data_IF_931739799601
#
_entry.id   IF_931739799601
#
_cell.length_a   1.000
_cell.length_b   1.000
_cell.length_c   1.000
_cell.angle_alpha   90.00
_cell.angle_beta   90.00
_cell.angle_gamma   90.00
#
_symmetry.space_group_name_H-M   'P 1'
#
loop_
_entity.id
_entity.type
_entity.pdbx_description
1 polymer ?
#
# COMPACT_ATOMS: atom_id res chain seq x y z
N UNK A 1 0.20 -17.46 -2.53
CA UNK A 1 0.41 -17.43 -1.43
C UNK A 1 1.53 -16.33 -0.57
N UNK A 2 0.97 -16.12 0.31
CA UNK A 2 1.52 -14.79 1.54
C UNK A 2 2.97 -14.89 1.30
N UNK A 3 4.01 -13.84 1.12
CA UNK A 3 5.22 -13.58 1.23
C UNK A 3 5.17 -12.48 2.12
N UNK A 4 6.56 -11.96 3.32
CA UNK A 4 7.02 -11.59 3.63
C UNK A 4 8.38 -11.04 3.79
N UNK A 5 8.77 -10.03 4.43
CA UNK A 5 9.97 -9.54 4.47
C UNK A 5 10.29 -9.60 6.21
N UNK A 6 11.42 -10.59 6.31
CA UNK A 6 11.59 -10.83 7.99
C UNK A 6 12.77 -10.64 8.58
N UNK A 7 12.69 -9.42 9.70
CA UNK A 7 14.20 -9.32 10.71
C UNK A 7 13.99 -10.74 11.60
N UNK A 8 14.87 -11.49 11.17
CA UNK A 8 15.41 -12.71 12.05
C UNK A 8 16.79 -12.73 12.14
N UNK A 9 17.25 -12.59 13.87
CA UNK A 9 18.53 -12.93 14.13
C UNK A 9 19.65 -11.29 13.47
N UNK A 10 18.83 -10.54 13.50
CA UNK A 10 19.58 -8.95 12.95
C UNK A 10 19.53 -9.44 11.47
N UNK A 11 19.32 -10.24 11.21
CA UNK A 11 19.52 -10.19 9.57
C UNK A 11 18.06 -10.33 8.31
N UNK A 12 17.37 -9.50 7.56
CA UNK A 12 16.64 -9.38 6.79
C UNK A 12 16.54 -10.40 5.77
N UNK A 13 15.51 -11.03 5.90
CA UNK A 13 15.11 -12.53 4.50
C UNK A 13 13.29 -12.35 4.05
N UNK A 14 13.58 -12.75 2.83
CA UNK A 14 12.26 -13.27 2.36
C UNK A 14 12.23 -14.07 3.15
N UNK A 15 10.85 -14.54 2.95
CA UNK A 15 9.92 -15.93 3.52
C UNK A 15 8.92 -16.25 2.70
N UNK A 16 8.05 -17.36 2.53
CA UNK A 16 6.62 -17.95 2.44
C UNK A 16 6.40 -18.39 3.87
N UNK A 17 4.80 -17.71 4.01
CA UNK A 17 3.94 -17.43 5.46
C UNK A 17 2.97 -18.20 5.37
N UNK A 18 2.85 -19.26 6.55
CA UNK A 18 1.41 -19.90 6.96
C UNK A 18 1.09 -19.27 7.90
N UNK A 19 -0.11 -17.77 7.79
CA UNK A 19 -0.65 -16.93 8.94
C UNK A 19 -1.21 -17.69 9.99
N UNK A 20 -2.45 -18.80 9.42
CA UNK A 20 -2.86 -19.60 10.22
C UNK A 20 -2.17 -20.50 11.07
N UNK A 21 -1.10 -20.92 10.87
CA UNK A 21 -0.13 -21.67 11.68
C UNK A 21 0.80 -21.10 11.99
N UNK A 22 0.83 -19.56 12.17
CA UNK A 22 1.84 -19.17 12.50
C UNK A 22 2.75 -19.30 12.34
N UNK A 23 3.62 -19.58 11.04
CA UNK A 23 5.05 -20.08 10.57
C UNK A 23 5.05 -19.44 9.49
N UNK A 24 6.61 -19.29 9.07
CA UNK A 24 7.63 -19.14 8.16
C UNK A 24 8.84 -20.00 7.61
N UNK A 25 9.03 -20.30 6.34
CA UNK A 25 9.99 -20.81 5.47
C UNK A 25 11.08 -19.64 4.58
N UNK A 26 12.13 -19.54 5.22
CA UNK A 26 12.87 -19.45 4.60
C UNK A 26 12.90 -19.22 2.72
N UNK A 27 12.65 -18.20 2.01
CA UNK A 27 12.82 -18.70 0.58
C UNK A 27 14.31 -19.29 0.47
N UNK A 28 15.42 -18.83 0.79
CA UNK A 28 16.77 -19.38 0.85
C UNK A 28 16.70 -20.90 1.28
N UNK A 29 16.11 -21.19 1.86
CA UNK A 29 15.64 -22.80 2.60
C UNK A 29 15.16 -24.06 1.40
N UNK A 30 13.79 -22.71 0.53
CA UNK A 30 13.56 -23.76 -0.43
C UNK A 30 13.82 -23.62 -1.85
N UNK A 31 14.59 -22.26 -2.13
CA UNK A 31 15.04 -22.28 -3.30
C UNK A 31 16.84 -21.96 -2.72
N UNK A 32 17.75 -22.81 -2.71
CA UNK A 32 19.49 -22.60 -1.94
C UNK A 32 19.43 -21.90 -2.79
N UNK A 33 19.99 -21.19 -3.91
CA UNK A 33 20.32 -20.77 -5.25
C UNK A 33 19.74 -19.09 -4.82
N UNK A 34 18.53 -19.02 -4.01
CA UNK A 34 18.16 -17.33 -3.86
C UNK A 34 18.65 -16.51 -2.43
N UNK A 35 19.32 -15.87 -2.83
CA UNK A 35 19.76 -14.74 -1.72
C UNK A 35 19.55 -13.36 -1.76
N UNK A 36 18.57 -12.95 -2.75
CA UNK A 36 17.94 -11.83 -3.35
C UNK A 36 16.69 -10.95 -2.08
N UNK A 37 16.37 -9.87 -1.69
CA UNK A 37 15.23 -9.12 -1.60
C UNK A 37 13.91 -9.34 -2.25
N UNK A 38 12.66 -8.89 -1.62
CA UNK A 38 11.16 -9.15 -2.19
C UNK A 38 11.13 -9.07 -4.05
N UNK A 39 11.92 -7.74 -3.98
CA UNK A 39 11.90 -7.41 -5.73
C UNK A 39 12.32 -8.78 -5.94
N UNK A 40 13.62 -8.72 -5.99
CA UNK A 40 14.36 -9.93 -7.00
C UNK A 40 13.56 -10.74 -6.77
N UNK A 41 12.71 -11.65 -5.99
CA UNK A 41 12.25 -12.77 -5.98
C UNK A 41 10.88 -12.50 -6.68
N UNK A 42 10.47 -11.20 -7.42
CA UNK A 42 9.27 -10.57 -8.21
C UNK A 42 9.33 -10.94 -9.03
N UNK A 43 10.88 -10.48 -9.66
CA UNK A 43 11.60 -10.48 -10.42
C UNK A 43 11.60 -12.11 -11.34
N UNK A 44 12.16 -13.08 -10.07
CA UNK A 44 12.43 -14.47 -10.59
C UNK A 44 11.34 -15.22 -10.36
N UNK A 45 10.21 -15.17 -10.30
CA UNK A 45 9.14 -15.69 -9.24
C UNK A 45 8.83 -16.54 -10.63
N UNK A 46 8.72 -16.43 -11.85
CA UNK A 46 8.39 -17.57 -12.86
C UNK A 46 9.11 -18.49 -12.33
N UNK A 47 10.96 -18.59 -12.20
CA UNK A 47 11.53 -19.63 -12.28
C UNK A 47 11.50 -20.50 -11.05
N UNK A 48 10.47 -19.24 -9.69
CA UNK A 48 11.19 -20.47 -8.42
C UNK A 48 9.38 -21.15 -7.80
N UNK A 49 8.27 -19.96 -8.63
CA UNK A 49 7.16 -20.67 -8.11
C UNK A 49 7.04 -21.97 -7.99
N UNK A 50 7.34 -22.71 -8.51
CA UNK A 50 7.44 -24.26 -8.15
C UNK A 50 8.18 -24.77 -6.76
N UNK A 51 9.00 -24.57 -6.78
CA UNK A 51 9.96 -24.51 -5.65
C UNK A 51 9.40 -23.89 -3.93
N UNK A 52 8.89 -23.19 -4.39
CA UNK A 52 8.64 -21.96 -3.17
C UNK A 52 7.30 -22.78 -2.75
N UNK A 53 7.22 -23.83 -2.35
CA UNK A 53 6.11 -24.81 -1.53
C UNK A 53 6.63 -25.41 -0.31
N UNK A 54 6.31 -24.94 1.30
CA UNK A 54 6.63 -24.84 2.12
C UNK A 54 6.78 -26.76 2.54
N UNK A 55 7.96 -26.63 2.94
CA UNK A 55 7.98 -28.53 2.97
C UNK A 55 8.82 -28.37 4.44
N UNK A 56 8.84 -29.44 5.54
CA UNK A 56 8.94 -29.60 6.38
C UNK A 56 8.33 -28.55 7.86
N UNK A 57 8.81 -28.52 9.10
CA UNK A 57 8.34 -28.33 10.00
C UNK A 57 8.59 -26.27 9.70
N UNK A 58 8.03 -25.29 9.79
CA UNK A 58 8.13 -24.05 9.58
C UNK A 58 8.67 -23.36 10.47
N UNK A 59 9.55 -21.74 10.58
CA UNK A 59 10.05 -21.58 12.16
C UNK A 59 8.93 -20.99 12.65
N UNK A 60 8.45 -20.53 13.63
CA UNK A 60 7.53 -19.72 14.31
C UNK A 60 7.76 -18.19 13.54
N UNK A 61 6.81 -17.44 13.52
CA UNK A 61 6.13 -16.32 13.35
C UNK A 61 7.10 -15.18 14.19
N UNK A 62 6.86 -15.63 15.76
CA UNK A 62 6.85 -15.13 16.82
C UNK A 62 8.47 -14.55 17.15
N UNK A 63 9.64 -15.37 15.94
CA UNK A 63 10.77 -15.79 16.50
C UNK A 63 11.65 -14.59 15.57
N UNK A 64 10.16 -13.45 14.89
CA UNK A 64 11.02 -12.55 13.39
C UNK A 64 9.85 -11.51 13.88
N UNK A 65 10.41 -10.48 13.11
CA UNK A 65 10.11 -8.84 13.33
C UNK A 65 9.29 -8.56 11.79
N UNK A 66 8.13 -8.47 11.42
CA UNK A 66 7.69 -8.68 10.11
C UNK A 66 8.15 -7.15 9.74
N UNK A 67 8.73 -7.10 8.46
CA UNK A 67 9.23 -5.41 8.11
C UNK A 67 8.35 -5.37 7.02
N UNK A 68 7.98 -4.23 6.41
CA UNK A 68 7.51 -3.77 4.92
C UNK A 68 7.93 -4.99 3.92
N UNK A 69 6.83 -5.52 3.01
CA UNK A 69 7.21 -6.96 2.32
C UNK A 69 8.11 -6.53 0.56
N UNK A 70 8.10 -4.75 1.08
CA UNK A 70 9.34 -4.25 -0.42
C UNK A 70 9.57 -2.81 0.15
N UNK A 71 10.80 -2.77 1.45
CA UNK A 71 11.36 -2.24 2.36
C UNK A 71 12.36 -1.15 1.56
N UNK A 72 12.49 -0.98 0.33
CA UNK A 72 13.15 -0.76 -0.34
C UNK A 72 13.13 -0.33 -2.18
N UNK A 73 11.73 -0.05 -2.54
CA UNK A 73 11.22 -0.21 -3.68
C UNK A 73 12.07 0.73 -4.56
N UNK A 74 12.58 0.00 -5.80
CA UNK A 74 13.11 0.38 -6.69
C UNK A 74 12.65 1.78 -7.72
N UNK A 75 11.54 2.62 -7.24
CA UNK A 75 11.25 3.75 -7.59
C UNK A 75 10.10 4.21 -6.30
N UNK A 76 9.77 5.33 -6.59
CA UNK A 76 8.79 5.30 -6.41
C UNK A 76 7.59 5.05 -6.37
N UNK A 77 6.91 4.85 -5.15
CA UNK A 77 5.29 4.26 -5.49
C UNK A 77 4.41 5.14 -5.85
N UNK A 78 3.46 4.96 -6.89
CA UNK A 78 2.56 5.44 -7.87
C UNK A 78 1.46 5.31 -6.96
N UNK A 79 0.70 6.76 -7.03
CA UNK A 79 -0.53 6.75 -5.89
C UNK A 79 -1.70 7.69 -6.73
N UNK A 80 -2.67 7.09 -6.66
CA UNK A 80 -3.94 7.58 -7.39
C UNK A 80 -5.07 8.56 -6.35
N UNK A 81 -5.21 9.75 -6.74
CA UNK A 81 -6.31 10.15 -5.92
C UNK A 81 -7.04 10.66 -5.90
N UNK A 82 -8.04 10.57 -5.16
CA UNK A 82 -9.68 10.83 -5.85
C UNK A 82 -10.33 9.56 -6.39
N UNK A 83 -10.02 8.22 -6.51
CA UNK A 83 -10.53 7.08 -6.82
C UNK A 83 -11.60 6.18 -6.14
N UNK A 84 -12.32 6.61 -5.23
CA UNK A 84 -13.93 6.19 -5.06
C UNK A 84 -14.49 7.77 -4.77
N UNK A 85 -15.82 7.43 -5.34
CA UNK A 85 -16.75 8.66 -5.57
C UNK A 85 -17.08 9.15 -4.33
N UNK A 86 -17.27 8.74 -3.26
CA UNK A 86 -17.63 8.92 -1.85
C UNK A 86 -16.72 9.70 -1.04
N UNK A 87 -15.17 9.66 -1.84
CA UNK A 87 -14.01 10.04 -1.14
C UNK A 87 -13.80 11.36 -2.09
N UNK A 88 -13.91 11.68 -3.51
CA UNK A 88 -13.87 12.67 -3.40
C UNK A 88 -15.01 13.76 -3.77
N UNK A 89 -16.17 12.96 -3.15
CA UNK A 89 -17.22 14.11 -2.64
C UNK A 89 -16.62 14.63 -1.72
N UNK A 90 -16.46 13.71 -0.23
CA UNK A 90 -15.43 14.23 1.20
C UNK A 90 -14.87 15.04 0.51
N UNK A 91 -13.52 14.95 -0.12
CA UNK A 91 -12.66 15.77 -0.65
C UNK A 91 -12.87 16.94 -0.89
N UNK A 92 -13.69 17.13 -1.58
CA UNK A 92 -14.44 18.64 -2.15
C UNK A 92 -14.70 19.27 -1.13
N UNK A 93 -15.98 18.66 -0.52
CA UNK A 93 -16.26 19.57 0.68
C UNK A 93 -15.84 19.91 1.75
N UNK A 94 -14.61 19.20 1.74
CA UNK A 94 -13.39 19.69 3.44
C UNK A 94 -13.36 20.91 2.80
N UNK A 95 -12.96 21.29 1.51
CA UNK A 95 -12.04 22.85 1.33
C UNK A 95 -10.46 22.03 1.41
N UNK A 96 -9.99 21.05 1.41
CA UNK A 96 -8.61 20.98 0.91
C UNK A 96 -8.08 20.56 -0.26
N UNK A 97 -9.29 20.52 -1.62
CA UNK A 97 -9.16 20.14 -2.89
C UNK A 97 -8.85 21.48 -3.49
N UNK A 98 -7.87 21.80 -3.69
CA UNK A 98 -7.37 22.40 -4.45
C UNK A 98 -7.05 22.54 -5.74
N UNK A 99 -7.17 21.51 -6.59
CA UNK A 99 -7.75 20.74 -8.01
C UNK A 99 -8.72 20.29 -8.10
N UNK A 100 -9.66 20.64 -7.50
CA UNK A 100 -10.95 20.57 -8.18
C UNK A 100 -11.38 21.98 -9.28
N UNK A 101 -12.28 21.59 -10.04
CA UNK A 101 -12.61 22.70 -10.65
C UNK A 101 -14.00 22.78 -10.34
N UNK A 102 -14.84 24.01 -10.08
CA UNK A 102 -16.76 24.15 -9.79
C UNK A 102 -17.24 23.00 -10.41
N UNK A 103 -18.20 22.37 -9.57
CA UNK A 103 -19.03 21.26 -10.32
C UNK A 103 -18.45 20.04 -10.61
N UNK A 104 -17.17 19.88 -10.42
CA UNK A 104 -16.33 18.61 -11.31
C UNK A 104 -16.96 17.66 -9.88
N UNK A 105 -17.15 16.61 -9.77
CA UNK A 105 -18.09 15.45 -9.10
C UNK A 105 -16.66 14.46 -8.92
N UNK A 106 -15.98 13.71 -10.30
CA UNK A 106 -15.21 12.84 -10.25
C UNK A 106 -14.30 13.39 -11.24
N UNK A 107 -13.13 12.74 -11.06
CA UNK A 107 -12.15 13.28 -12.39
C UNK A 107 -12.43 12.32 -13.49
N UNK A 108 -12.45 13.37 -14.40
CA UNK A 108 -12.13 12.56 -15.97
C UNK A 108 -10.91 11.56 -16.44
N UNK A 109 -9.92 11.37 -15.30
CA UNK A 109 -9.00 10.61 -15.50
C UNK A 109 -7.92 10.30 -14.21
N UNK A 110 -7.67 9.35 -14.33
CA UNK A 110 -6.86 9.04 -13.02
C UNK A 110 -5.92 10.16 -12.27
N UNK A 111 -5.82 10.89 -11.11
CA UNK A 111 -5.17 11.64 -10.80
C UNK A 111 -4.03 10.78 -10.02
N UNK A 112 -2.79 10.85 -10.65
CA UNK A 112 -1.28 10.16 -10.15
C UNK A 112 -0.30 11.58 -9.51
N UNK A 113 0.14 10.79 -8.32
CA UNK A 113 1.03 11.82 -8.07
C UNK A 113 1.91 10.55 -7.25
N UNK A 114 3.05 10.56 -6.50
CA UNK A 114 3.86 9.51 -6.07
C UNK A 114 4.58 9.68 -4.95
N UNK A 115 5.15 9.19 -4.11
CA UNK A 115 5.99 8.68 -2.64
C UNK A 115 7.34 8.32 -3.12
N UNK A 116 7.76 9.06 -2.31
CA UNK A 116 9.11 8.70 -2.37
C UNK A 116 9.93 7.25 -1.89
N UNK A 117 10.30 6.47 -2.08
CA UNK A 117 10.39 4.80 -1.98
C UNK A 117 11.71 5.09 -0.44
N UNK A 118 11.80 5.94 -0.08
CA UNK A 118 12.27 6.36 1.60
C UNK A 118 11.26 6.79 2.84
N UNK A 119 9.94 6.84 2.15
CA UNK A 119 9.12 6.79 3.25
C UNK A 119 8.20 5.64 3.47
N UNK A 120 8.62 4.60 2.81
CA UNK A 120 8.28 3.10 3.22
C UNK A 120 8.81 2.73 4.80
N UNK A 121 7.49 2.33 5.47
CA UNK A 121 8.29 1.66 6.95
C UNK A 121 7.39 0.54 6.84
N UNK A 122 7.53 -0.28 7.57
CA UNK A 122 6.88 -1.74 7.98
C UNK A 122 5.66 -1.36 9.15
N UNK A 123 4.93 -2.84 9.03
CA UNK A 123 3.96 -3.12 10.55
C UNK A 123 4.70 -2.77 11.86
N UNK A 124 3.89 -2.15 12.90
CA UNK A 124 4.38 -1.49 13.85
C UNK A 124 5.36 -0.62 14.27
N UNK A 125 5.86 -0.28 13.32
CA UNK A 125 6.72 1.03 13.32
C UNK A 125 6.57 2.29 13.45
N UNK A 126 6.34 3.21 14.42
CA UNK A 126 5.86 4.26 15.12
C UNK A 126 5.94 5.39 13.58
N UNK A 127 4.49 5.87 13.46
CA UNK A 127 4.76 7.11 12.46
C UNK A 127 5.21 8.11 12.99
N UNK A 128 6.52 8.84 12.47
CA UNK A 128 6.96 10.36 13.17
C UNK A 128 5.73 11.17 12.35
N UNK A 129 5.59 12.02 13.36
CA UNK A 129 4.69 13.23 13.72
C UNK A 129 4.41 14.69 13.17
N UNK A 130 6.30 14.39 12.25
CA UNK A 130 6.43 16.20 12.25
C UNK A 130 6.14 17.17 12.56
N UNK A 131 5.78 17.53 14.05
CA UNK A 131 4.91 18.48 14.68
C UNK A 131 5.48 19.68 14.45
N UNK A 132 6.59 20.18 14.03
CA UNK A 132 7.26 21.36 13.98
C UNK A 132 6.70 21.61 12.04
N UNK A 133 6.59 20.58 11.25
CA UNK A 133 6.63 20.44 9.77
C UNK A 133 4.58 20.91 9.71
N UNK A 134 3.44 19.97 10.61
CA UNK A 134 2.51 19.43 10.13
C UNK A 134 1.65 19.59 11.68
N UNK A 135 0.61 19.95 11.41
CA UNK A 135 -0.35 19.71 12.65
C UNK A 135 -1.84 18.79 12.27
N UNK A 136 -1.45 18.59 10.62
CA UNK A 136 -2.86 18.12 10.19
C UNK A 136 -2.78 16.10 9.55
N UNK A 137 -2.20 15.93 10.32
CA UNK A 137 -2.10 14.56 10.11
C UNK A 137 -2.90 13.67 9.83
N UNK A 138 -3.01 12.86 8.60
CA UNK A 138 -3.91 12.42 8.52
C UNK A 138 -4.28 10.72 7.87
N UNK A 139 -5.17 9.94 7.86
CA UNK A 139 -5.04 8.53 7.15
C UNK A 139 -5.07 8.28 5.79
N UNK A 140 -4.81 7.20 5.18
CA UNK A 140 -5.91 6.92 4.03
C UNK A 140 -5.69 5.30 3.69
N UNK A 141 -6.55 4.55 3.68
CA UNK A 141 -6.53 3.16 3.61
C UNK A 141 -6.84 3.08 1.94
N UNK A 142 -5.69 2.21 1.53
CA UNK A 142 -5.35 1.66 0.52
C UNK A 142 -4.67 0.22 0.17
N UNK A 143 -5.63 -0.26 -1.15
CA UNK A 143 -5.16 -1.22 -1.88
C UNK A 143 -3.88 -1.09 -2.57
N UNK A 144 -2.99 -1.71 -1.91
CA UNK A 144 -1.44 -1.80 -2.62
C UNK A 144 -1.29 -3.07 -3.91
N UNK A 145 -0.99 -2.42 -4.93
CA UNK A 145 -0.76 -3.58 -6.29
C UNK A 145 0.65 -3.23 -6.61
N UNK A 146 1.43 -4.53 -6.49
CA UNK A 146 2.47 -5.01 -7.15
C UNK A 146 2.99 -5.56 -8.38
N UNK A 147 3.41 -4.89 -9.33
CA UNK A 147 3.94 -5.19 -10.92
C UNK A 147 4.39 -6.72 -10.70
N UNK A 148 4.18 -7.70 -11.30
CA UNK A 148 5.28 -8.39 -11.55
C UNK A 148 5.95 -9.05 -12.96
N UNK A 149 5.48 -8.15 -14.28
CA UNK A 149 6.30 -8.40 -14.96
C UNK A 149 6.57 -6.86 -16.01
N UNK A 150 7.54 -6.79 -16.31
CA UNK A 150 7.66 -5.50 -16.91
C UNK A 150 6.96 -5.10 -18.46
N UNK A 151 6.22 -4.02 -18.63
CA UNK A 151 5.90 -3.31 -19.89
C UNK A 151 5.44 -2.44 -19.49
N UNK A 152 5.46 -1.50 -21.22
CA UNK A 152 4.94 -0.40 -22.17
C UNK A 152 3.54 -0.41 -22.54
N UNK A 153 2.81 0.46 -22.52
CA UNK A 153 1.59 0.31 -23.56
C UNK A 153 0.25 -0.77 -23.08
N UNK A 154 0.36 -1.35 -22.26
CA UNK A 154 -0.13 -2.08 -21.78
C UNK A 154 -1.31 -2.14 -21.84
N UNK A 155 -2.63 -3.22 -22.50
CA UNK A 155 -3.80 -2.72 -22.89
C UNK A 155 -4.67 -3.37 -21.57
N UNK A 156 -5.49 -2.82 -20.84
CA UNK A 156 -6.62 -2.66 -20.39
C UNK A 156 -6.77 -4.33 -20.00
N UNK A 157 -7.77 -4.92 -21.09
CA UNK A 157 -7.36 -6.30 -21.44
C UNK A 157 -6.31 -7.62 -20.40
N UNK A 158 -4.78 -6.92 -20.64
CA UNK A 158 -4.16 -7.87 -20.34
C UNK A 158 -3.20 -7.45 -19.46
N UNK A 159 -3.86 -6.50 -18.40
CA UNK A 159 -3.15 -5.52 -17.88
C UNK A 159 -3.18 -6.54 -15.98
N UNK A 160 -4.31 -7.24 -16.01
CA UNK A 160 -4.01 -8.43 -14.77
C UNK A 160 -2.87 -9.21 -14.98
N UNK A 161 -2.30 -10.03 -16.06
CA UNK A 161 -1.08 -10.51 -16.25
C UNK A 161 0.04 -9.97 -15.61
N UNK A 162 -0.01 -8.88 -15.49
CA UNK A 162 0.85 -7.97 -15.14
C UNK A 162 1.54 -7.92 -13.22
N UNK A 163 -0.02 -8.21 -12.89
CA UNK A 163 -0.03 -7.84 -11.31
C UNK A 163 0.75 -9.04 -10.72
N UNK A 164 1.32 -8.82 -10.05
CA UNK A 164 2.16 -9.93 -9.49
C UNK A 164 1.39 -10.53 -7.70
N UNK A 165 0.68 -9.40 -7.29
CA UNK A 165 -0.03 -9.48 -6.18
C UNK A 165 -0.45 -8.34 -5.08
N UNK A 166 -0.65 -8.34 -4.03
CA UNK A 166 -1.39 -6.98 -3.74
C UNK A 166 -0.65 -6.89 -2.00
N UNK A 167 -0.57 -6.13 -1.65
CA UNK A 167 -0.52 -5.36 0.09
C UNK A 167 -1.25 -4.31 0.80
N UNK A 168 -0.99 -4.00 1.74
CA UNK A 168 -2.01 -2.77 2.65
C UNK A 168 -1.08 -1.59 2.40
N UNK A 169 -1.14 -0.67 2.26
CA UNK A 169 -1.00 0.78 2.53
C UNK A 169 -1.39 1.29 3.42
N UNK A 170 -1.05 2.57 3.85
CA UNK A 170 -1.51 3.96 4.36
C UNK A 170 -0.92 4.66 3.73
N UNK A 171 -1.70 5.63 3.21
CA UNK A 171 -1.25 6.86 2.30
C UNK A 171 -0.76 8.46 3.69
N UNK A 172 -0.25 7.78 4.10
CA UNK A 172 -0.22 9.11 5.22
C UNK A 172 -0.17 10.33 4.61
N UNK A 173 -0.94 11.62 5.08
CA UNK A 173 -1.24 12.78 4.85
C UNK A 173 -0.83 13.70 5.57
N UNK A 174 0.03 14.57 4.97
CA UNK A 174 -0.06 16.06 5.82
C UNK A 174 -1.06 17.04 4.97
N UNK A 175 -2.34 17.20 5.41
CA UNK A 175 -3.58 17.78 4.77
C UNK A 175 -2.84 19.07 4.82
N UNK A 176 -2.56 20.20 6.09
CA UNK A 176 -2.28 21.68 5.41
C UNK A 176 -0.82 21.83 4.28
N UNK A 177 -0.02 20.82 4.16
CA UNK A 177 1.14 20.88 3.81
C UNK A 177 0.22 20.53 2.10
N UNK A 178 -0.10 19.42 1.92
CA UNK A 178 -1.20 19.28 1.22
C UNK A 178 -1.84 20.37 0.17
N UNK A 179 -2.97 21.02 0.69
CA UNK A 179 -3.40 22.23 0.78
C UNK A 179 -2.54 23.48 -0.11
N UNK A 180 -1.13 23.45 0.50
CA UNK A 180 -0.25 25.17 1.01
C UNK A 180 0.34 25.10 -0.54
N UNK A 181 0.92 23.59 -1.06
CA UNK A 181 1.92 23.67 -2.12
C UNK A 181 1.01 22.94 -3.35
N UNK A 182 0.00 22.96 -3.26
CA UNK A 182 -1.19 22.42 -4.51
C UNK A 182 -0.88 21.36 -5.26
N UNK A 183 0.53 21.14 -5.85
CA UNK A 183 1.18 19.67 -5.83
C UNK A 183 1.08 18.91 -4.45
N UNK A 184 0.67 17.51 -4.50
CA UNK A 184 0.30 16.69 -3.05
C UNK A 184 1.69 16.32 -2.25
N UNK A 185 2.61 15.92 -3.27
CA UNK A 185 4.01 15.53 -3.03
C UNK A 185 4.67 15.87 -1.79
N UNK A 186 4.57 17.37 -1.75
CA UNK A 186 5.10 17.70 -0.13
C UNK A 186 4.22 17.02 1.13
N UNK A 187 3.12 17.34 1.17
CA UNK A 187 1.94 16.65 1.98
C UNK A 187 1.82 15.13 1.68
N UNK A 188 2.43 14.49 0.96
CA UNK A 188 2.47 12.93 0.80
C UNK A 188 3.71 12.22 1.03
N UNK A 189 4.56 12.98 1.57
CA UNK A 189 6.39 12.12 1.08
C UNK A 189 7.03 12.51 2.54
N UNK A 190 6.63 13.21 3.56
CA UNK A 190 7.37 13.02 4.81
C UNK A 190 7.36 12.08 5.19
N UNK A 191 8.46 11.79 5.90
CA UNK A 191 9.61 10.50 6.58
C UNK A 191 8.04 9.28 7.16
N UNK A 192 8.39 8.25 6.67
CA UNK A 192 7.52 6.90 7.28
C UNK A 192 5.83 7.19 7.42
N UNK A 193 5.65 8.21 5.87
CA UNK A 193 4.01 8.37 5.48
C UNK A 193 3.42 7.28 4.57
N UNK A 194 4.48 6.26 4.29
CA UNK A 194 4.15 5.53 3.53
C UNK A 194 3.90 3.85 4.60
N UNK A 195 3.42 3.15 5.11
CA UNK A 195 3.55 1.93 6.22
C UNK A 195 2.81 1.36 5.14
N UNK A 196 3.62 -0.08 4.82
CA UNK A 196 2.91 -0.84 3.71
C UNK A 196 3.31 -2.15 4.76
N UNK A 197 2.33 -3.34 4.50
CA UNK A 197 2.45 -4.65 4.44
C UNK A 197 1.40 -5.32 5.58
N UNK A 198 1.02 -6.03 6.01
CA UNK A 198 2.12 -7.17 6.49
C UNK A 198 2.83 -8.00 5.56
N UNK A 199 2.16 -8.21 4.52
CA UNK A 199 2.71 -9.24 3.57
C UNK A 199 2.13 -8.85 1.98
N UNK A 200 3.13 -9.26 0.95
CA UNK A 200 3.05 -9.35 -0.26
C UNK A 200 2.48 -10.47 -0.53
N UNK A 201 0.72 -10.72 -1.39
CA UNK A 201 -0.04 -11.84 -1.40
C UNK A 201 -0.13 -12.03 -2.94
N UNK A 202 0.54 -13.31 -3.62
CA UNK A 202 0.07 -12.98 -4.70
C UNK A 202 -1.22 -13.25 -5.64
N UNK A 203 -1.45 -13.15 -6.72
CA UNK A 203 -2.57 -12.75 -7.11
C UNK A 203 -3.05 -13.55 -7.48
N UNK A 204 -2.63 -14.98 -7.22
CA UNK A 204 -3.57 -16.05 -7.51
C UNK A 204 -4.15 -16.78 -6.22
N UNK A 205 -4.52 -15.64 -5.43
CA UNK A 205 -5.05 -15.63 -3.53
C UNK A 205 -5.87 -14.97 -3.39
N UNK A 206 -5.97 -14.28 -4.30
CA UNK A 206 -6.77 -12.55 -3.81
C UNK A 206 -7.29 -12.33 -5.21
N UNK A 207 -8.24 -11.73 -5.37
CA UNK A 207 -9.12 -11.07 -6.70
C UNK A 207 -9.01 -9.30 -5.84
N UNK A 208 -8.11 -8.85 -6.40
CA UNK A 208 -7.70 -7.66 -5.86
C UNK A 208 -8.79 -6.08 -6.47
N UNK A 209 -9.41 -6.80 -7.26
CA UNK A 209 -10.91 -5.99 -7.87
C UNK A 209 -11.87 -6.21 -6.90
N UNK A 210 -11.84 -7.00 -6.23
CA UNK A 210 -13.21 -7.57 -5.23
C UNK A 210 -12.80 -7.66 -3.96
N UNK A 211 -12.64 -6.56 -2.87
CA UNK A 211 -11.86 -6.87 -1.71
C UNK A 211 -12.42 -5.97 -0.76
N UNK A 212 -13.10 -6.58 0.31
CA UNK A 212 -12.90 -5.00 1.31
C UNK A 212 -11.94 -4.24 1.96
N UNK A 213 -12.06 -3.54 2.16
CA UNK A 213 -11.09 -2.50 2.54
C UNK A 213 -11.66 -1.34 3.66
N UNK A 214 -11.13 -1.66 5.28
CA UNK A 214 -11.41 -1.24 6.52
C UNK A 214 -10.41 -0.35 7.24
N UNK A 215 -10.71 0.42 7.87
CA UNK A 215 -9.29 1.55 8.45
C UNK A 215 -10.18 1.89 10.23
N UNK A 216 -9.60 1.24 11.25
CA UNK A 216 -9.66 2.12 12.21
C UNK A 216 -9.01 2.92 13.11
N UNK A 217 -9.10 4.15 13.61
CA UNK A 217 -8.52 4.23 14.35
C UNK A 217 -9.26 4.51 15.99
N UNK A 218 -7.86 3.91 17.20
CA UNK A 218 -8.18 3.22 18.02
C UNK A 218 -9.55 2.96 18.41
N UNK A 219 -9.59 1.81 17.86
CA UNK A 219 -11.07 0.69 17.23
C UNK A 219 -12.27 1.35 16.69
N UNK A 220 -12.41 3.00 16.49
CA UNK A 220 -13.30 3.41 16.32
C UNK A 220 -13.31 3.17 14.14
N UNK A 221 -14.24 2.18 14.23
CA UNK A 221 -14.63 2.53 12.23
C UNK A 221 -14.26 3.78 11.88
N UNK A 222 -13.62 3.93 10.80
CA UNK A 222 -13.69 5.20 9.90
C UNK A 222 -13.84 5.28 8.26
N UNK A 223 -13.11 4.39 7.63
CA UNK A 223 -13.34 3.56 6.26
C UNK A 223 -13.81 1.92 6.27
N UNK A 224 -14.91 2.27 5.75
CA UNK A 224 -15.52 0.74 5.72
C UNK A 224 -15.46 0.84 3.69
N UNK A 225 -14.97 0.09 2.76
CA UNK A 225 -15.80 0.08 1.84
C UNK A 225 -15.23 -1.13 0.66
N UNK A 226 -15.45 -1.30 -0.42
CA UNK A 226 -14.82 -2.32 -1.21
C UNK A 226 -14.03 -1.92 -2.36
N UNK A 227 -13.23 -2.60 -3.04
CA UNK A 227 -12.15 -2.15 -4.39
C UNK A 227 -12.79 -2.44 -5.88
N UNK A 228 -14.39 -2.81 -5.70
CA UNK A 228 -14.76 -2.56 -6.61
C UNK A 228 -15.97 -1.50 -6.65
N UNK A 229 -15.94 -0.30 -5.68
CA UNK A 229 -16.57 0.73 -6.02
C UNK A 229 -15.01 2.25 -6.38
N UNK A 230 -14.10 1.42 -6.80
CA UNK A 230 -12.96 2.32 -7.50
C UNK A 230 -13.54 2.75 -8.62
N UNK A 231 -12.95 4.14 -8.85
CA UNK A 231 -13.19 4.93 -10.09
C UNK A 231 -12.68 4.26 -11.19
N UNK A 232 -11.82 4.79 -11.21
CA UNK A 232 -10.45 3.76 -12.17
C UNK A 232 -10.03 2.01 -11.52
N UNK A 233 -10.36 1.29 -12.02
CA UNK A 233 -10.21 -0.09 -11.52
C UNK A 233 -8.58 -0.46 -11.94
N UNK A 234 -7.83 -1.23 -11.21
CA UNK A 234 -6.85 -1.83 -11.47
C UNK A 234 -6.24 -1.91 -12.62
N UNK A 235 -7.25 -2.04 -14.08
CA UNK A 235 -6.46 -2.30 -15.21
C UNK A 235 -6.61 -1.48 -15.67
N UNK A 236 -7.39 -0.49 -15.44
CA UNK A 236 -7.20 1.17 -16.13
C UNK A 236 -6.32 2.01 -15.66
N UNK A 237 -5.69 1.47 -14.42
CA UNK A 237 -4.47 2.36 -13.65
C UNK A 237 -3.36 1.73 -14.54
N UNK A 238 -3.56 0.18 -14.56
CA UNK A 238 -2.23 -0.07 -15.07
C UNK A 238 -2.34 0.53 -16.59
N UNK A 239 -3.21 0.41 -17.55
CA UNK A 239 -3.28 1.05 -19.04
C UNK A 239 -2.67 2.25 -18.69
N UNK A 240 -3.30 3.20 -17.82
CA UNK A 240 -3.07 4.66 -18.30
C UNK A 240 -1.51 4.69 -17.60
N UNK A 241 -0.78 4.28 -16.68
CA UNK A 241 0.48 4.28 -16.11
C UNK A 241 1.24 3.69 -17.36
N UNK A 242 1.08 2.74 -17.98
CA UNK A 242 2.22 2.17 -18.72
C UNK A 242 2.27 2.78 -20.41
N UNK A 243 0.83 3.54 -20.35
CA UNK A 243 0.73 4.27 -22.19
C UNK A 243 2.49 4.94 -22.80
N UNK A 244 2.88 5.64 -21.31
CA UNK A 244 4.39 6.02 -21.56
C UNK A 244 5.20 5.89 -20.35
N UNK A 245 4.99 5.15 -19.22
CA UNK A 245 6.26 4.64 -18.37
C UNK A 245 6.43 3.55 -18.81
N UNK A 246 7.60 2.59 -18.55
CA UNK A 246 7.73 1.52 -18.76
C UNK A 246 6.85 0.60 -17.43
N UNK A 247 6.18 -0.10 -17.13
CA UNK A 247 6.67 -0.41 -15.55
C UNK A 247 7.51 -1.67 -15.79
N UNK A 248 7.76 -1.53 -14.14
CA UNK A 248 8.83 -2.36 -13.77
C UNK A 248 8.73 -3.75 -12.53
N UNK A 249 8.77 -4.84 -12.45
CA UNK A 249 8.91 -5.88 -11.43
C UNK A 249 9.30 -5.64 -10.14
N UNK A 250 8.02 -5.17 -9.15
CA UNK A 250 8.64 -4.78 -7.87
C UNK A 250 8.00 -3.34 -7.62
N UNK A 251 7.56 -2.78 -8.99
CA UNK A 251 7.17 -1.33 -9.23
C UNK A 251 5.48 -1.52 -8.19
N UNK A 252 4.96 -0.38 -7.30
CA UNK A 252 3.78 -0.49 -6.45
C UNK A 252 2.81 0.51 -6.50
N UNK A 253 1.74 0.71 -7.01
CA UNK A 253 0.70 1.28 -7.33
C UNK A 253 -0.09 1.51 -6.08
N UNK A 254 0.13 2.67 -5.29
CA UNK A 254 -1.66 2.57 -4.44
C UNK A 254 -2.65 3.20 -5.01
N UNK A 255 -4.05 2.34 -4.73
CA UNK A 255 -4.99 2.73 -5.68
C UNK A 255 -6.41 2.93 -5.41
N UNK A 256 -5.70 4.31 -4.03
CA UNK A 256 -6.64 5.20 -3.76
C UNK A 256 -7.29 4.74 -2.85
N UNK A 257 -7.86 5.43 -1.54
CA UNK A 257 -8.43 5.46 -0.50
C UNK A 257 -10.33 5.72 -0.36
N UNK A 258 -10.97 5.03 -0.07
CA UNK A 258 -12.08 5.70 -0.01
C UNK A 258 -12.97 6.67 1.48
N UNK A 259 -13.96 6.90 1.51
CA UNK A 259 -14.45 7.97 2.46
C UNK A 259 -14.25 7.35 3.83
N UNK A 260 -14.02 8.49 4.45
CA UNK A 260 -14.12 8.41 6.61
C UNK A 260 -12.64 8.75 6.59
N UNK A 261 -12.06 9.74 5.86
CA UNK A 261 -10.25 9.75 6.29
C UNK A 261 -11.09 11.35 7.40
N UNK A 262 -9.59 11.63 8.00
CA UNK A 262 -9.87 13.15 9.11
C UNK A 262 -10.40 13.86 8.56
N UNK A 263 -10.04 14.66 7.41
CA UNK A 263 -11.02 15.73 6.84
C UNK A 263 -12.46 15.60 6.51
N UNK A 264 -12.55 14.48 6.44
CA UNK A 264 -14.00 14.11 5.91
C UNK A 264 -15.11 14.33 7.08
N UNK A 265 -14.68 14.47 8.52
CA UNK A 265 -15.37 14.76 9.30
C UNK A 265 -15.36 16.30 9.95
N UNK A 266 -16.56 16.65 10.63
CA UNK A 266 -17.18 17.84 11.10
C UNK A 266 -17.01 18.36 12.25
N UNK A 267 -15.97 18.75 13.62
CA UNK A 267 -14.82 19.04 12.45
C UNK A 267 -13.74 17.72 12.41
N UNK A 268 -13.13 18.36 11.32
CA UNK A 268 -12.05 17.25 10.86
C UNK A 268 -11.07 16.79 12.11
N UNK A 269 -11.10 15.62 12.11
CA UNK A 269 -9.98 14.14 13.16
C UNK A 269 -8.65 14.18 12.88
N UNK A 270 -7.63 14.80 12.96
CA UNK A 270 -6.52 14.78 13.04
C UNK A 270 -5.73 13.75 13.69
N UNK A 271 -4.99 13.16 13.17
CA UNK A 271 -3.93 11.58 14.42
C UNK A 271 -3.02 12.57 15.34
N UNK A 272 -2.85 11.79 16.30
CA UNK A 272 -2.24 12.59 17.56
C UNK A 272 -1.34 11.61 18.15
N UNK A 273 -0.70 12.54 18.85
CA UNK A 273 0.31 11.16 19.52
C UNK A 273 -0.36 10.23 20.15
N UNK A 274 0.25 8.92 19.92
CA UNK A 274 -0.33 7.17 20.40
C UNK A 274 -1.95 7.03 19.82
N UNK A 275 -1.95 7.94 18.65
CA UNK A 275 -3.11 6.66 17.99
C UNK A 275 -2.98 5.77 17.13
N UNK A 276 -3.87 4.90 17.46
CA UNK A 276 -3.51 3.57 16.30
C UNK A 276 -4.28 3.71 15.41
N UNK A 277 -3.91 3.44 14.18
CA UNK A 277 -4.26 3.13 12.99
C UNK A 277 -4.23 1.35 12.77
N UNK A 278 -5.34 1.08 12.26
CA UNK A 278 -5.12 -0.50 11.73
C UNK A 278 -6.33 -0.49 10.65
N UNK A 279 -5.72 -0.83 9.68
CA UNK A 279 -6.16 -1.54 8.56
C UNK A 279 -6.10 -2.77 7.97
N UNK A 280 -6.96 -3.04 7.66
CA UNK A 280 -7.48 -4.61 7.34
C UNK A 280 -8.30 -4.50 5.44
N UNK A 281 -7.42 -5.30 4.98
CA UNK A 281 -7.94 -5.71 3.59
C UNK A 281 -7.75 -7.33 3.79
N UNK A 282 -9.54 -7.42 3.41
CA UNK A 282 -9.51 -8.72 2.97
C UNK A 282 -9.10 -9.88 2.40
N UNK A 283 -8.32 -10.97 3.17
CA UNK A 283 -7.37 -11.91 2.50
C UNK A 283 -6.37 -11.85 2.07
N UNK A 284 -5.44 -9.98 2.09
CA UNK A 284 -4.64 -9.47 2.23
C UNK A 284 -3.73 -9.58 3.36
N UNK A 285 -4.42 -8.77 4.10
CA UNK A 285 -3.82 -9.02 5.88
C UNK A 285 -3.97 -7.11 6.61
N UNK A 286 -3.97 -7.35 7.66
CA UNK A 286 -4.07 -6.51 9.15
C UNK A 286 -2.37 -5.51 8.93
N UNK A 287 -2.45 -3.90 9.10
CA UNK A 287 -1.45 -2.97 8.84
C UNK A 287 -1.84 -2.39 10.53
N UNK A 288 -1.27 -2.05 10.93
CA UNK A 288 -1.10 -1.61 12.12
C UNK A 288 0.38 -0.25 13.00
N UNK A 289 -0.58 1.02 13.11
CA UNK A 289 1.09 1.40 13.42
C UNK A 289 0.09 2.81 14.25
N UNK A 290 1.33 2.84 15.55
CA UNK A 290 0.97 3.95 16.20
C UNK A 290 1.48 5.19 15.77
N UNK A 291 1.22 6.39 16.18
CA UNK A 291 1.16 7.77 15.66
C UNK A 291 2.49 7.92 16.96
N UNK A 292 3.77 8.51 16.36
CA UNK A 292 5.01 8.28 17.47
C UNK A 292 4.62 10.30 17.97
N UNK A 293 6.31 10.64 17.98
CA UNK A 293 6.78 11.92 18.70
C UNK A 293 6.41 12.53 17.51
#
# INVERSE_FOLDING_TARGET
MKLANLLVDSAALVAVVDVDKSVFWPVSTLVPDFNGDMVQLVQSYPQFKGDLRPRGEGRPLSDATVLAPIDQPRRNIFCVGKNYHEHAAEFQKSGFDSSAKDGEHAPEAPVIFTKPASTVIGPGVKIPRHVDVTSQLDYEAELGVVIGKAGRGIKKADAMDYVFGYTVINDFTARDLQKLHRQWFIGKSLDGFCPMGPYLVTADEVDGQSVDVKCWVNGELRQNSNTKQLIFDIPTLIETLSAGIELQPGDVIATGTPAGVGIGFSPPKFLQKGDVVRIEIENVGVLENEVGE
#
